data_IF_523027445413
#
_entry.id   IF_523027445413
#
_cell.length_a   1.000
_cell.length_b   1.000
_cell.length_c   1.000
_cell.angle_alpha   90.00
_cell.angle_beta   90.00
_cell.angle_gamma   90.00
#
_symmetry.space_group_name_H-M   'P 1'
#
loop_
_entity.id
_entity.type
_entity.pdbx_description
1 polymer ?
#
# COMPACT_ATOMS: atom_id res chain seq x y z
N UNK A 1 -9.92 -6.82 9.51
CA UNK A 1 -9.67 -6.89 7.77
C UNK A 1 -8.61 -6.57 7.47
N UNK A 2 -7.98 -6.70 6.16
CA UNK A 2 -6.57 -6.72 5.58
C UNK A 2 -6.40 -5.48 5.33
N UNK A 3 -5.53 -4.82 5.88
CA UNK A 3 -4.68 -3.88 5.76
C UNK A 3 -3.64 -4.09 4.55
N UNK A 4 -2.91 -3.09 3.46
CA UNK A 4 -1.92 -3.11 2.30
C UNK A 4 -1.50 -1.81 2.30
N UNK A 5 -0.12 -2.11 2.88
CA UNK A 5 0.88 -0.90 2.15
C UNK A 5 1.88 -1.24 1.40
N UNK A 6 2.45 -0.20 0.69
CA UNK A 6 3.51 -0.82 -0.21
C UNK A 6 4.97 -0.53 0.44
N UNK A 7 5.83 -1.50 0.24
CA UNK A 7 7.34 -1.72 0.58
C UNK A 7 8.31 -0.93 0.41
N UNK A 8 8.30 -0.43 -1.49
CA UNK A 8 8.77 0.24 -2.30
C UNK A 8 7.77 0.96 -3.07
N UNK A 9 8.31 2.30 -4.18
CA UNK A 9 7.94 2.97 -4.93
C UNK A 9 7.57 1.79 -5.98
N UNK A 10 6.53 1.47 -6.63
CA UNK A 10 6.03 0.77 -7.92
C UNK A 10 6.94 1.31 -8.91
N UNK A 11 7.06 0.87 -9.92
CA UNK A 11 7.33 1.89 -11.64
C UNK A 11 6.07 1.32 -12.04
N UNK A 12 5.06 2.38 -12.41
CA UNK A 12 3.97 2.66 -12.45
C UNK A 12 3.67 1.79 -14.35
N UNK A 13 3.53 0.91 -15.51
CA UNK A 13 3.35 0.84 -16.67
C UNK A 13 2.43 1.81 -17.12
N UNK A 14 2.30 2.54 -18.39
CA UNK A 14 1.55 3.24 -19.00
C UNK A 14 0.03 2.95 -18.92
N UNK A 15 -0.49 1.96 -18.70
CA UNK A 15 -2.24 1.57 -18.57
C UNK A 15 -2.67 2.01 -17.09
N UNK A 16 -1.62 2.26 -15.98
CA UNK A 16 -2.00 2.92 -14.95
C UNK A 16 -1.45 4.41 -14.38
N UNK A 17 -1.43 5.10 -15.45
CA UNK A 17 -1.35 6.48 -15.95
C UNK A 17 -2.92 7.75 -14.98
N UNK A 18 -3.87 6.87 -14.74
CA UNK A 18 -4.91 7.45 -14.17
C UNK A 18 -4.43 8.14 -13.21
N UNK A 19 -4.67 9.23 -13.00
CA UNK A 19 -4.02 9.89 -11.42
C UNK A 19 -5.03 9.16 -10.44
N UNK A 20 -6.13 8.51 -10.15
CA UNK A 20 -6.70 7.64 -9.14
C UNK A 20 -5.28 6.77 -8.55
N UNK A 21 -4.81 6.07 -9.93
CA UNK A 21 -3.88 5.31 -9.13
C UNK A 21 -2.74 5.32 -8.63
N UNK A 22 -2.02 7.01 -9.38
CA UNK A 22 -0.72 7.52 -8.44
C UNK A 22 -1.38 7.88 -6.90
N UNK A 23 -2.79 8.32 -6.68
CA UNK A 23 -3.23 8.46 -5.82
C UNK A 23 -2.92 7.21 -4.71
N UNK A 24 -3.63 6.07 -5.28
CA UNK A 24 -3.94 5.15 -4.66
C UNK A 24 -2.64 4.64 -4.65
N UNK A 25 -0.82 4.53 -5.08
CA UNK A 25 -0.15 4.63 -4.82
C UNK A 25 0.27 5.03 -3.77
N UNK A 26 0.12 6.53 -3.70
CA UNK A 26 0.91 7.76 -2.87
C UNK A 26 0.24 7.19 -1.25
N UNK A 27 -1.13 6.87 -1.29
CA UNK A 27 -2.02 6.89 0.16
C UNK A 27 -1.36 5.12 0.37
N UNK A 28 -0.81 4.05 -0.02
CA UNK A 28 -0.65 3.11 0.11
C UNK A 28 0.82 3.27 0.53
N UNK A 29 1.69 4.40 0.14
CA UNK A 29 2.83 4.22 0.37
C UNK A 29 3.15 5.04 1.89
N UNK A 30 2.22 5.87 2.44
CA UNK A 30 2.35 6.61 3.51
C UNK A 30 1.83 5.80 4.71
N UNK A 31 0.78 4.82 4.68
CA UNK A 31 0.19 4.35 5.75
C UNK A 31 -0.57 3.25 4.98
N UNK A 32 -0.84 2.32 6.22
CA UNK A 32 -1.33 0.83 6.22
C UNK A 32 -2.79 1.38 5.56
N UNK A 33 -3.74 0.62 4.41
CA UNK A 33 -5.07 1.45 4.52
C UNK A 33 -5.76 0.00 3.49
N UNK A 34 -7.20 -0.11 3.91
CA UNK A 34 -7.52 -0.93 3.62
C UNK A 34 -8.67 -0.80 2.18
N UNK A 35 -8.96 -1.66 1.28
CA UNK A 35 -9.52 -1.94 0.00
C UNK A 35 -10.47 -0.50 -0.51
N UNK A 36 -11.53 -0.50 0.73
CA UNK A 36 -12.69 0.26 0.93
C UNK A 36 -12.27 2.00 1.29
N UNK A 37 -11.43 1.93 1.76
CA UNK A 37 -10.74 3.20 2.11
C UNK A 37 -9.87 3.55 0.84
N UNK A 38 -9.10 3.02 0.16
CA UNK A 38 -8.42 3.41 -1.24
C UNK A 38 -9.81 3.42 -2.19
N UNK A 39 -11.05 2.97 -2.34
CA UNK A 39 -11.94 3.22 -3.36
C UNK A 39 -12.81 4.94 -2.29
N UNK A 40 -12.58 5.22 -1.82
CA UNK A 40 -13.12 6.18 -1.19
C UNK A 40 -12.37 7.38 -1.29
N UNK A 41 -11.38 7.70 -1.34
CA UNK A 41 -10.22 7.88 -1.10
C UNK A 41 -9.61 8.96 -2.81
N UNK A 42 -9.34 7.33 -3.46
CA UNK A 42 -9.08 7.97 -4.29
C UNK A 42 -10.57 8.08 -6.04
N UNK A 43 -11.42 7.22 -5.39
CA UNK A 43 -12.82 7.38 -6.32
C UNK A 43 -13.08 6.19 -7.18
N UNK A 44 -11.64 5.48 -6.53
CA UNK A 44 -11.32 4.20 -8.30
C UNK A 44 -12.24 3.39 -7.86
N UNK A 45 -12.77 2.62 -8.94
CA UNK A 45 -13.69 1.30 -8.86
C UNK A 45 -13.22 0.32 -7.96
N UNK A 46 -13.65 -0.42 -7.10
CA UNK A 46 -13.38 -2.16 -6.36
C UNK A 46 -12.63 -2.63 -7.21
N UNK A 47 -12.64 -2.85 -8.63
CA UNK A 47 -11.98 -3.41 -9.85
C UNK A 47 -11.21 -3.00 -10.26
N UNK A 48 -10.68 -1.44 -10.10
CA UNK A 48 -9.48 -1.18 -10.02
C UNK A 48 -8.48 -1.00 -9.42
N UNK A 49 -8.88 -0.89 -7.73
CA UNK A 49 -8.07 -1.64 -6.67
C UNK A 49 -7.65 -2.41 -6.48
N UNK A 50 -8.58 -3.59 -6.94
CA UNK A 50 -7.88 -5.07 -6.71
C UNK A 50 -6.98 -5.05 -7.83
N UNK A 51 -7.24 -4.69 -9.20
CA UNK A 51 -6.63 -5.26 -10.41
C UNK A 51 -4.86 -4.02 -9.99
N UNK A 52 -5.10 -3.21 -9.07
CA UNK A 52 -3.42 -2.42 -8.47
C UNK A 52 -3.03 -3.21 -7.60
N UNK A 53 -4.00 -3.65 -6.72
CA UNK A 53 -3.49 -4.49 -5.20
C UNK A 53 -2.75 -6.28 -6.10
N UNK A 54 -3.18 -6.41 -7.00
CA UNK A 54 -2.78 -7.46 -7.73
C UNK A 54 -1.20 -7.61 -8.02
N UNK A 55 -1.26 -6.45 -8.83
CA UNK A 55 -0.12 -6.10 -9.36
C UNK A 55 1.04 -6.10 -8.86
N UNK A 56 1.13 -5.14 -7.45
CA UNK A 56 1.87 -5.06 -6.88
C UNK A 56 2.37 -5.76 -5.69
N UNK A 57 0.99 -7.12 -5.41
CA UNK A 57 1.72 -8.03 -5.15
C UNK A 57 2.29 -9.20 -6.05
N UNK A 58 2.16 -9.25 -7.37
CA UNK A 58 2.86 -9.84 -8.12
C UNK A 58 4.28 -9.12 -8.26
N UNK A 59 4.22 -7.99 -8.06
CA UNK A 59 5.53 -7.66 -7.58
C UNK A 59 6.97 -7.55 -6.65
N UNK A 60 5.91 -8.75 -6.12
CA UNK A 60 6.26 -8.61 -4.25
C UNK A 60 6.48 -7.08 -3.34
N UNK A 61 5.80 -6.05 -3.77
CA UNK A 61 6.08 -4.71 -3.48
C UNK A 61 4.76 -4.45 -2.27
N UNK A 62 3.69 -5.12 -2.18
CA UNK A 62 3.41 -5.03 -1.32
C UNK A 62 2.95 -5.78 0.12
N UNK A 63 3.09 -5.32 1.13
CA UNK A 63 2.57 -5.77 2.55
C UNK A 63 1.53 -5.84 2.67
N UNK A 64 1.34 -6.93 3.44
CA UNK A 64 -0.42 -7.37 3.49
C UNK A 64 -0.79 -7.49 5.16
N UNK A 65 -1.31 -7.06 6.29
CA UNK A 65 -1.04 -7.35 7.54
C UNK A 65 -2.87 -7.73 7.67
N UNK A 66 -2.90 -9.12 8.71
CA UNK A 66 -4.19 -8.60 8.83
C UNK A 66 -4.18 -7.31 10.15
N UNK A 67 -5.23 -6.66 9.96
CA UNK A 67 -5.63 -5.35 10.87
C UNK A 67 -5.98 -6.30 12.32
N UNK A 68 -4.83 -6.56 13.00
CA UNK A 68 -5.53 -6.92 14.46
C UNK A 68 -5.63 -5.63 14.91
N UNK A 69 -7.44 -5.84 15.12
CA UNK A 69 -8.47 -5.03 16.03
C UNK A 69 -7.62 -4.60 17.17
N UNK A 70 -7.41 -3.62 17.05
CA UNK A 70 -6.33 -2.09 18.11
C UNK A 70 -6.90 -3.07 19.39
N UNK A 71 -5.61 -4.04 19.72
CA UNK A 71 -4.94 -3.58 21.05
C UNK A 71 -4.06 -2.37 21.48
N UNK A 72 -4.57 -1.78 22.45
CA UNK A 72 -3.53 -0.40 22.36
C UNK A 72 -2.29 -1.02 22.32
N UNK A 73 -1.34 -1.25 21.72
CA UNK A 73 0.14 -0.96 21.54
C UNK A 73 0.47 0.41 21.70
N UNK A 74 0.15 1.04 23.23
CA UNK A 74 1.04 2.60 22.94
C UNK A 74 2.69 1.32 23.48
N UNK A 75 3.80 1.93 23.06
CA UNK A 75 4.92 1.64 23.21
C UNK A 75 5.60 -0.02 22.47
N UNK A 76 6.13 0.52 21.15
CA UNK A 76 7.28 0.33 20.41
C UNK A 76 7.58 1.16 19.32
N UNK A 77 8.23 2.75 20.27
CA UNK A 77 9.08 3.49 19.25
C UNK A 77 10.50 2.59 18.92
N UNK A 78 10.95 1.81 18.42
CA UNK A 78 12.36 2.19 17.50
C UNK A 78 12.42 1.54 16.40
N UNK A 79 11.75 1.76 14.99
CA UNK A 79 12.43 1.90 13.64
C UNK A 79 13.16 2.85 13.24
N UNK A 80 15.13 2.53 13.10
CA UNK A 80 15.52 3.71 11.84
C UNK A 80 15.42 2.35 11.09
N UNK A 81 15.08 3.18 9.72
CA UNK A 81 15.90 2.97 8.54
C UNK A 81 16.90 2.35 8.52
N UNK A 82 17.95 1.76 8.19
CA UNK A 82 19.03 2.03 7.50
C UNK A 82 19.46 0.56 7.10
N UNK A 83 19.86 0.13 6.07
CA UNK A 83 20.48 0.37 4.90
C UNK A 83 20.92 -0.47 3.70
N UNK A 84 20.60 0.53 2.63
CA UNK A 84 21.14 -0.27 0.89
C UNK A 84 22.93 -0.89 1.38
N UNK A 85 23.24 -1.55 1.21
CA UNK A 85 24.64 -1.91 0.22
C UNK A 85 25.27 -3.18 0.43
N UNK A 86 25.01 -3.30 -0.97
CA UNK A 86 25.12 -4.45 -1.49
C UNK A 86 26.44 -4.07 -2.49
N UNK A 87 27.98 -4.56 -1.54
CA UNK A 87 29.07 -4.68 -2.98
C UNK A 87 30.05 -5.13 -1.63
#
# INVERSE_FOLDING_TARGET
>A
MKEYKITAWPDLPAEFRRTAYRRMVSELSQRYVTETHLQKCTGASAHDVTRLLSHLNTCELLDAREAEEELPKRRLLSWPFQLFASH
#
